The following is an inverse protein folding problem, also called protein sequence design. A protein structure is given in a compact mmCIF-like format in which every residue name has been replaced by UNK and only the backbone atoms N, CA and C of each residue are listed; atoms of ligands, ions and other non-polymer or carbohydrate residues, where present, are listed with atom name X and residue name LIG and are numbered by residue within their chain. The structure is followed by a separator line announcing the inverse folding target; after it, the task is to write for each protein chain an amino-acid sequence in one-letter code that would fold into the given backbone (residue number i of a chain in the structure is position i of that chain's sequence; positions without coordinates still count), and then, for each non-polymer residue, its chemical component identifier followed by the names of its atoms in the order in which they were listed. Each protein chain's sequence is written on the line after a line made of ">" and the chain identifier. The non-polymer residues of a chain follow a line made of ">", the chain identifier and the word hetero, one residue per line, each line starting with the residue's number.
data_IF_413996636941
#
_entry.id   IF_413996636941
#
_cell.length_a   1.000
_cell.length_b   1.000
_cell.length_c   1.000
_cell.angle_alpha   90.00
_cell.angle_beta   90.00
_cell.angle_gamma   90.00
#
_symmetry.space_group_name_H-M   'P 1'
#
loop_
_entity.id
_entity.type
_entity.pdbx_description
1 polymer ?
#
# COMPACT_ATOMS: atom_id res chain seq x y z
N UNK A 1 16.73 5.75 -2.31
CA UNK A 1 16.45 4.63 -3.52
C UNK A 1 15.35 5.24 -4.47
N UNK A 2 16.22 5.72 -5.87
CA UNK A 2 15.27 5.83 -6.92
C UNK A 2 14.24 4.70 -7.54
N UNK A 3 13.08 4.96 -8.16
CA UNK A 3 11.91 4.11 -8.78
C UNK A 3 12.09 4.17 -9.86
N UNK A 4 12.85 2.98 -10.30
CA UNK A 4 12.82 2.99 -11.89
C UNK A 4 11.87 3.12 -12.85
N UNK A 5 11.88 3.80 -13.90
CA UNK A 5 10.84 3.72 -14.91
C UNK A 5 9.73 2.97 -14.98
N UNK A 6 10.18 1.64 -15.15
CA UNK A 6 9.87 -0.14 -14.86
C UNK A 6 8.75 0.23 -13.91
N UNK A 7 9.14 0.41 -12.83
CA UNK A 7 8.37 0.20 -11.25
C UNK A 7 7.33 1.34 -11.49
N UNK A 8 7.71 2.73 -12.09
CA UNK A 8 6.66 3.61 -12.23
C UNK A 8 5.46 3.30 -13.30
N UNK A 9 5.66 2.42 -14.30
CA UNK A 9 4.76 2.23 -15.20
C UNK A 9 3.84 1.09 -14.38
N UNK A 10 4.59 0.15 -13.73
CA UNK A 10 4.05 -0.83 -13.37
C UNK A 10 2.62 -0.19 -11.77
N UNK A 11 3.34 0.45 -11.17
CA UNK A 11 2.36 1.47 -10.45
C UNK A 11 1.32 1.92 -10.54
N UNK A 12 1.56 2.69 -12.18
CA UNK A 12 0.33 3.67 -12.87
C UNK A 12 -0.69 2.58 -13.35
N UNK A 13 -0.22 1.60 -14.04
CA UNK A 13 -1.35 0.39 -13.93
C UNK A 13 -2.20 -0.16 -13.28
N UNK A 14 -1.20 -0.45 -11.72
CA UNK A 14 -2.27 -1.03 -10.65
C UNK A 14 -3.18 0.35 -9.92
N UNK A 15 -2.32 1.17 -10.28
CA UNK A 15 -3.35 2.70 -9.86
C UNK A 15 -4.35 3.27 -10.65
N UNK A 16 -4.33 2.85 -11.96
CA UNK A 16 -5.70 2.80 -13.45
C UNK A 16 -6.72 2.41 -12.87
N UNK A 17 -6.19 0.93 -12.56
CA UNK A 17 -7.39 -0.25 -12.48
C UNK A 17 -8.23 0.03 -11.00
N UNK A 18 -7.85 1.14 -10.05
CA UNK A 18 -8.09 1.05 -9.00
C UNK A 18 -8.56 2.89 -8.44
N UNK A 19 -9.67 2.61 -7.84
CA UNK A 19 -10.43 3.93 -7.66
C UNK A 19 -9.85 4.08 -5.97
N UNK A 20 -8.67 5.00 -5.19
CA UNK A 20 -8.30 5.25 -3.90
C UNK A 20 -9.27 5.90 -3.55
N UNK A 21 -10.01 5.92 -2.11
CA UNK A 21 -10.85 7.16 -1.70
C UNK A 21 -9.95 7.90 -0.98
N UNK A 22 -8.63 7.64 -0.59
CA UNK A 22 -7.60 8.58 0.14
C UNK A 22 -7.00 9.43 -1.12
N UNK A 23 -7.34 9.31 -2.58
CA UNK A 23 -6.20 10.40 -3.18
C UNK A 23 -4.73 9.75 -4.10
N UNK A 24 -4.59 8.26 -3.72
CA UNK A 24 -3.18 7.57 -3.81
C UNK A 24 -1.95 8.30 -2.91
N UNK A 25 -2.21 9.56 -1.85
CA UNK A 25 -1.45 9.53 -1.07
C UNK A 25 -0.21 9.03 -1.24
N UNK A 26 0.10 7.66 -0.88
CA UNK A 26 1.35 6.62 -0.95
C UNK A 26 1.98 6.81 -2.55
N UNK A 27 1.06 7.45 -3.41
CA UNK A 27 1.81 7.74 -4.48
C UNK A 27 2.40 9.60 -4.61
N UNK A 28 1.92 10.16 -4.51
CA UNK A 28 1.94 11.37 -3.85
C UNK A 28 3.14 11.94 -2.92
N UNK A 29 3.11 11.22 -2.09
CA UNK A 29 4.46 10.63 -0.85
C UNK A 29 5.66 10.34 -1.49
N UNK A 30 5.94 9.70 -3.23
CA UNK A 30 7.08 8.97 -3.87
C UNK A 30 7.19 7.86 -2.81
N UNK A 31 6.00 7.22 -2.18
CA UNK A 31 7.13 6.34 -0.83
C UNK A 31 7.18 6.44 0.13
N UNK A 32 7.08 7.54 0.48
CA UNK A 32 8.51 7.61 1.31
C UNK A 32 7.52 7.96 3.05
N UNK A 33 6.27 8.25 2.70
CA UNK A 33 5.17 8.05 3.70
C UNK A 33 4.52 7.18 3.53
N UNK A 34 5.32 5.85 4.05
CA UNK A 34 4.07 4.62 3.81
C UNK A 34 3.91 4.29 5.49
N UNK A 35 2.72 4.34 5.77
CA UNK A 35 2.55 3.55 7.71
C UNK A 35 3.44 2.37 7.89
N UNK A 36 4.01 2.21 8.48
CA UNK A 36 4.48 1.34 8.87
C UNK A 36 3.57 -0.40 8.43
N UNK A 37 4.36 -1.24 7.41
CA UNK A 37 3.30 -2.04 6.79
C UNK A 37 4.40 -3.56 7.42
N UNK A 38 3.57 -4.69 7.32
CA UNK A 38 4.22 -5.86 7.48
C UNK A 38 3.40 -7.05 6.35
N UNK A 39 4.19 -7.36 5.32
CA UNK A 39 3.67 -8.80 4.43
C UNK A 39 3.31 -9.63 5.01
N UNK A 40 1.89 -10.49 4.85
CA UNK A 40 1.45 -11.10 5.95
C UNK A 40 1.01 -12.15 4.44
N UNK A 41 0.04 -13.49 4.74
CA UNK A 41 -0.55 -14.69 3.86
C UNK A 41 0.26 -14.79 2.54
N UNK A 42 2.23 -14.92 3.03
CA UNK A 42 2.89 -14.98 1.47
C UNK A 42 2.89 -13.56 0.55
N UNK A 43 2.27 -12.54 1.36
CA UNK A 43 2.54 -10.97 0.92
C UNK A 43 1.05 -10.73 -0.23
N UNK A 44 0.41 -11.59 0.30
CA UNK A 44 -0.93 -11.02 -0.65
C UNK A 44 -1.96 -10.04 0.19
N UNK A 45 -0.99 -9.90 1.64
CA UNK A 45 -1.91 -9.32 2.86
C UNK A 45 -0.76 -8.15 3.06
N UNK A 46 -0.85 -6.71 3.28
CA UNK A 46 -0.33 -5.98 3.99
C UNK A 46 -0.72 -5.86 4.98
N UNK A 47 -0.42 -5.85 6.69
CA UNK A 47 -0.89 -5.76 7.88
C UNK A 47 -0.50 -4.02 8.13
N UNK A 48 -1.76 -3.54 8.60
CA UNK A 48 -1.00 -1.82 8.25
C UNK A 48 -0.88 -1.76 10.31
N UNK A 49 0.48 -1.17 10.74
CA UNK A 49 0.52 -1.06 11.92
C UNK A 49 0.69 0.03 12.99
N UNK A 50 0.01 1.09 11.54
CA UNK A 50 -0.07 2.18 12.88
C UNK A 50 -1.69 2.35 13.10
N UNK A 51 -1.81 2.99 14.18
CA UNK A 51 -3.01 2.80 15.43
C UNK A 51 -4.48 4.32 14.62
N UNK A 52 -3.55 4.80 13.91
CA UNK A 52 -4.55 5.90 13.39
C UNK A 52 -5.06 6.45 12.22
N UNK A 53 -4.91 5.32 11.30
CA UNK A 53 -4.95 5.33 10.19
C UNK A 53 -6.69 4.94 9.59
N UNK A 54 -7.26 6.11 9.43
CA UNK A 54 -8.79 6.08 9.25
C UNK A 54 -9.37 5.21 8.10
N UNK A 55 -10.30 5.07 8.17
CA UNK A 55 -11.69 4.64 6.81
C UNK A 55 -11.37 4.50 5.88
N UNK A 56 -10.20 3.23 5.35
CA UNK A 56 -10.22 3.08 3.84
C UNK A 56 -10.56 1.91 3.56
N UNK A 57 -11.36 2.01 1.99
CA UNK A 57 -12.28 1.18 2.12
C UNK A 57 -11.60 -0.56 1.47
N UNK A 58 -10.13 -0.27 0.98
CA UNK A 58 -9.31 -1.68 1.54
C UNK A 58 -8.70 -1.91 2.74
N UNK A 59 -9.03 -1.20 3.67
CA UNK A 59 -8.94 -2.26 5.30
C UNK A 59 -9.96 -2.69 5.38
N UNK A 60 -9.20 -4.00 6.36
CA UNK A 60 -10.39 -5.02 6.88
C UNK A 60 -9.37 -4.59 8.52
N UNK A 61 -10.25 -4.58 9.31
CA UNK A 61 -9.88 -4.92 10.91
C UNK A 61 -9.51 -6.30 11.33
N UNK A 62 -8.22 -6.41 11.66
CA UNK A 62 -7.79 -8.08 12.44
C UNK A 62 -6.83 -7.60 13.67
N UNK A 63 -7.58 -7.99 14.69
CA UNK A 63 -7.25 -8.39 16.13
C UNK A 63 -6.87 -6.33 16.41
N UNK A 64 -6.10 -5.98 17.09
CA UNK A 64 -5.54 -4.76 17.67
C UNK A 64 -4.74 -4.07 16.36
N UNK A 65 -5.10 -4.49 14.95
CA UNK A 65 -4.16 -4.02 13.62
C UNK A 65 -5.58 -3.94 12.73
N UNK A 66 -4.75 -2.98 11.81
CA UNK A 66 -5.82 -3.20 9.97
C UNK A 66 -5.05 -3.96 9.16
N UNK A 67 -5.59 -4.88 8.15
CA UNK A 67 -5.13 -5.34 7.00
C UNK A 67 -5.46 -4.75 5.74
N UNK A 68 -4.50 -4.51 4.88
CA UNK A 68 -5.24 -3.45 4.05
C UNK A 68 -4.51 -4.46 2.52
N UNK A 69 -5.48 -4.25 1.62
CA UNK A 69 -5.80 -5.25 0.36
C UNK A 69 -5.46 -3.94 -0.71
N UNK A 70 -5.15 -3.36 -0.48
CA UNK A 70 -4.69 -2.29 -1.59
C UNK A 70 -3.57 -2.95 -2.39
N UNK A 71 -3.90 -3.27 -3.50
CA UNK A 71 -2.74 -4.09 -4.40
C UNK A 71 -1.55 -3.32 -4.67
N UNK A 72 -1.39 -1.66 -4.95
CA UNK A 72 -0.60 -0.48 -4.83
C UNK A 72 0.39 -0.87 -3.48
N UNK A 73 -0.38 -1.11 -2.45
CA UNK A 73 0.52 -0.92 -1.30
C UNK A 73 1.07 -2.70 -1.10
N UNK A 74 0.64 -3.39 -1.60
CA UNK A 74 1.12 -4.89 -1.29
C UNK A 74 2.35 -4.95 -2.74
N UNK A 75 2.37 -4.33 -3.95
CA UNK A 75 3.31 -4.42 -4.73
C UNK A 75 4.51 -3.44 -4.22
N UNK A 76 4.37 -2.39 -3.09
CA UNK A 76 5.30 -1.99 -2.96
C UNK A 76 5.74 -2.30 -1.77
N UNK A 77 5.58 -3.26 -0.74
CA UNK A 77 6.08 -3.91 -0.21
C UNK A 77 6.90 -5.04 -0.43
N UNK A 78 6.09 -6.08 -1.68
CA UNK A 78 6.78 -6.42 -1.97
C UNK A 78 7.99 -6.55 -3.14
N UNK A 79 8.10 -5.33 -4.13
CA UNK A 79 8.91 -5.21 -5.03
C UNK A 79 9.80 -3.89 -4.82
N UNK A 80 9.54 -2.85 -3.44
CA UNK A 80 10.52 -1.72 -2.99
C UNK A 80 10.89 -1.73 -1.64
N UNK A 81 10.54 -3.13 -0.94
CA UNK A 81 10.80 -3.47 0.32
C UNK A 81 10.35 -1.91 1.41
N UNK A 82 9.45 -0.83 1.46
CA UNK A 82 8.75 0.20 1.88
C UNK A 82 7.66 -0.31 2.75
#
# INVERSE_FOLDING_TARGET
>A
MEITKEQERQIDRIAGDMECPNGFVCRISKFEDLCKTRLIANGQLVECLEENNGRGKFKLPFGDSSLCKCHLRIYIAKNLHR
#
